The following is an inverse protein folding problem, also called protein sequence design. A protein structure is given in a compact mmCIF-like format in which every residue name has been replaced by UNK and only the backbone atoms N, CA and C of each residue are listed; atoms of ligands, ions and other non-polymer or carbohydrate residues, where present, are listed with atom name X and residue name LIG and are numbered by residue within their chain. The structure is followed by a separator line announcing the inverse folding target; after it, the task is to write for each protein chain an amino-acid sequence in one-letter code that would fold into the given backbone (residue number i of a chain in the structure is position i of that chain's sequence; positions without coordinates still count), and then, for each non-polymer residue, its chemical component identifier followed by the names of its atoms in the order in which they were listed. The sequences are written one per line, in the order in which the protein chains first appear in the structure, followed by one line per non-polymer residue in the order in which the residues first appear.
data_IF_868343179479
#
_entry.id   IF_868343179479
#
_cell.length_a   1.000
_cell.length_b   1.000
_cell.length_c   1.000
_cell.angle_alpha   90.00
_cell.angle_beta   90.00
_cell.angle_gamma   90.00
#
_symmetry.space_group_name_H-M   'P 1'
#
loop_
_entity.id
_entity.type
_entity.pdbx_description
1 polymer ?
#
# COMPACT_ATOMS: atom_id res chain seq x y z
N UNK A 1 20.79 29.74 -37.61
CA UNK A 1 20.60 28.30 -37.27
C UNK A 1 21.98 27.71 -35.93
N UNK A 2 21.51 27.78 -34.85
CA UNK A 2 22.76 27.47 -34.04
C UNK A 2 22.21 25.88 -33.62
N UNK A 3 23.12 25.16 -34.07
CA UNK A 3 23.29 23.51 -33.63
C UNK A 3 23.71 23.48 -32.07
N UNK A 4 22.60 23.46 -30.70
CA UNK A 4 22.78 23.04 -29.98
C UNK A 4 23.33 21.25 -29.89
N UNK A 5 24.72 20.68 -29.49
CA UNK A 5 24.69 19.51 -29.35
C UNK A 5 24.03 18.96 -27.90
N UNK A 6 23.60 17.90 -27.89
CA UNK A 6 22.93 17.50 -26.68
C UNK A 6 24.15 16.52 -26.30
N UNK A 7 24.62 17.33 -24.89
CA UNK A 7 25.98 16.18 -24.33
C UNK A 7 24.90 15.63 -23.44
N UNK A 8 25.11 14.09 -23.81
CA UNK A 8 24.76 12.78 -23.25
C UNK A 8 26.15 12.68 -22.45
N UNK A 9 25.82 12.08 -21.12
CA UNK A 9 26.60 11.82 -20.18
C UNK A 9 27.69 10.81 -20.81
N UNK A 10 28.51 10.64 -20.32
CA UNK A 10 29.65 9.55 -20.24
C UNK A 10 29.31 8.22 -19.46
N UNK A 11 28.61 7.85 -19.35
CA UNK A 11 28.45 6.35 -18.22
C UNK A 11 30.00 5.80 -17.91
N UNK A 12 31.00 5.90 -19.01
CA UNK A 12 32.13 5.11 -18.59
C UNK A 12 33.08 6.06 -17.93
N UNK A 13 32.79 7.68 -17.58
CA UNK A 13 33.72 7.93 -16.74
C UNK A 13 34.03 7.87 -15.59
N UNK A 14 35.47 8.13 -15.21
CA UNK A 14 35.98 7.59 -13.63
C UNK A 14 34.77 8.39 -12.56
N UNK A 15 34.27 9.27 -13.02
CA UNK A 15 33.88 10.51 -12.14
C UNK A 15 31.84 9.82 -11.99
N UNK A 16 31.59 9.13 -12.85
CA UNK A 16 30.19 8.12 -12.81
C UNK A 16 30.62 7.24 -11.72
N UNK A 17 31.74 6.71 -12.45
CA UNK A 17 31.86 5.42 -11.85
C UNK A 17 32.27 5.43 -10.12
N UNK A 18 32.77 7.08 -9.69
CA UNK A 18 33.13 7.16 -8.37
C UNK A 18 31.66 7.63 -7.64
N UNK A 19 31.08 8.36 -8.19
CA UNK A 19 29.74 8.65 -7.75
C UNK A 19 28.81 7.18 -7.43
N UNK A 20 28.95 6.09 -8.37
CA UNK A 20 28.02 5.39 -8.24
C UNK A 20 28.53 4.20 -7.17
N UNK A 21 30.05 3.90 -6.84
CA UNK A 21 30.66 3.33 -5.80
C UNK A 21 30.42 4.23 -4.48
N UNK A 22 30.34 5.72 -4.52
CA UNK A 22 30.42 6.80 -3.02
C UNK A 22 28.49 6.36 -2.90
N UNK A 23 27.80 6.22 -4.12
CA UNK A 23 26.27 5.85 -3.57
C UNK A 23 25.68 4.15 -3.00
N UNK A 24 26.89 3.62 -3.53
CA UNK A 24 26.87 1.77 -2.94
C UNK A 24 27.53 1.78 -1.60
N UNK A 25 28.39 2.52 -1.64
CA UNK A 25 29.25 2.59 -0.38
C UNK A 25 28.64 3.60 1.02
N UNK A 26 27.98 3.99 0.70
CA UNK A 26 26.98 4.29 2.11
C UNK A 26 25.75 3.29 2.22
N UNK A 27 25.95 2.49 3.52
CA UNK A 27 24.89 1.79 4.32
C UNK A 27 23.86 2.56 4.23
N UNK A 28 22.88 2.72 3.86
CA UNK A 28 21.74 3.78 4.53
C UNK A 28 21.56 3.18 5.74
N UNK A 29 21.50 3.93 6.92
CA UNK A 29 21.10 4.19 7.78
C UNK A 29 20.18 5.10 8.17
N UNK A 30 19.01 4.66 9.47
CA UNK A 30 17.50 5.08 9.72
C UNK A 30 17.91 5.67 10.68
N UNK A 31 17.64 7.37 11.03
CA UNK A 31 17.69 7.74 12.18
C UNK A 31 17.25 7.12 13.62
N UNK A 32 17.50 7.00 14.54
CA UNK A 32 17.46 6.31 15.77
C UNK A 32 15.53 6.35 16.17
N UNK A 33 14.93 7.35 15.66
CA UNK A 33 13.63 7.73 15.71
C UNK A 33 12.63 7.47 14.72
N UNK A 34 13.14 6.72 13.82
CA UNK A 34 12.49 6.08 12.76
C UNK A 34 11.92 5.34 12.71
N UNK A 35 10.29 5.17 12.03
CA UNK A 35 9.47 4.16 12.52
C UNK A 35 10.39 2.72 12.18
N UNK A 36 11.38 3.07 11.11
CA UNK A 36 11.97 1.48 10.56
C UNK A 36 12.98 1.17 12.07
N UNK A 37 13.13 1.99 12.98
CA UNK A 37 13.78 1.30 14.23
C UNK A 37 13.00 0.56 14.98
N UNK A 38 11.62 0.48 14.49
CA UNK A 38 10.60 -0.53 15.49
C UNK A 38 10.25 -1.79 14.67
N UNK A 39 11.44 -2.17 13.30
CA UNK A 39 11.06 -3.78 13.20
C UNK A 39 12.21 -4.67 13.87
N UNK A 40 11.15 -5.54 14.38
CA UNK A 40 12.14 -6.38 14.97
C UNK A 40 11.77 -6.38 16.46
N UNK A 41 11.48 -5.15 17.26
CA UNK A 41 11.57 -4.85 18.56
C UNK A 41 9.86 -5.52 18.58
N UNK A 42 10.01 -5.74 20.20
CA UNK A 42 8.67 -6.00 20.62
C UNK A 42 7.34 -4.81 20.55
N UNK A 43 6.39 -5.25 20.69
CA UNK A 43 4.99 -4.71 20.40
C UNK A 43 5.03 -3.82 21.78
N UNK A 44 5.50 -4.16 23.37
CA UNK A 44 5.35 -2.83 24.18
C UNK A 44 6.35 -1.70 23.66
N UNK A 45 7.31 -2.03 22.90
CA UNK A 45 8.38 -0.75 22.24
C UNK A 45 7.55 -0.27 21.25
N UNK A 46 6.63 -0.60 20.00
CA UNK A 46 5.71 0.24 19.08
C UNK A 46 5.03 0.76 20.39
N UNK A 47 4.09 0.31 21.50
CA UNK A 47 2.98 1.27 22.43
C UNK A 47 4.29 2.23 22.78
N UNK A 48 5.02 2.01 23.33
CA UNK A 48 5.52 3.52 24.31
C UNK A 48 6.40 4.65 22.97
N UNK A 49 6.04 4.19 21.84
CA UNK A 49 6.42 5.11 20.38
C UNK A 49 4.97 5.59 20.34
N UNK A 50 3.89 4.64 19.65
CA UNK A 50 2.66 5.05 19.34
C UNK A 50 1.56 5.10 19.93
N UNK A 51 1.45 4.74 21.38
CA UNK A 51 0.46 4.35 22.45
C UNK A 51 -0.07 3.23 22.02
N UNK A 52 -0.95 2.98 22.75
CA UNK A 52 -2.28 1.72 22.49
C UNK A 52 -2.84 1.97 21.17
N UNK A 53 -3.23 1.20 20.01
CA UNK A 53 -3.55 0.96 18.93
C UNK A 53 -5.04 0.88 18.60
N UNK A 54 -5.75 1.69 18.19
CA UNK A 54 -7.15 1.98 17.89
C UNK A 54 -7.68 0.76 17.62
N UNK A 55 -7.25 -0.19 17.03
CA UNK A 55 -7.72 -1.82 16.27
C UNK A 55 -7.01 -2.20 16.06
N UNK A 56 -7.29 -3.55 16.59
CA UNK A 56 -6.31 -4.79 15.44
C UNK A 56 -7.19 -5.92 14.75
N UNK A 57 -6.42 -5.31 13.65
CA UNK A 57 -7.23 -6.56 12.47
C UNK A 57 -6.53 -7.40 12.07
N UNK A 58 -6.64 -9.15 12.08
CA UNK A 58 -6.26 -10.03 11.23
C UNK A 58 -5.30 -9.66 9.86
N UNK A 59 -4.47 -10.41 9.62
CA UNK A 59 -4.08 -10.10 8.55
C UNK A 59 -4.28 -11.35 7.50
N UNK A 60 -3.82 -11.50 5.97
CA UNK A 60 -3.77 -12.68 4.89
C UNK A 60 -2.25 -13.31 5.39
N UNK A 61 -1.81 -12.66 6.81
CA UNK A 61 -0.46 -13.00 6.83
C UNK A 61 -0.56 -13.42 8.51
N UNK A 62 0.55 -13.91 8.69
CA UNK A 62 1.05 -14.76 10.07
C UNK A 62 0.65 -13.71 11.53
N UNK A 63 0.55 -12.14 11.36
CA UNK A 63 0.71 -11.41 12.03
C UNK A 63 -0.53 -10.69 12.01
N UNK A 64 -0.51 -9.86 13.31
CA UNK A 64 -1.83 -8.67 13.13
C UNK A 64 -2.03 -7.19 13.13
N UNK A 65 -2.53 -6.34 12.24
CA UNK A 65 -2.56 -4.98 11.94
C UNK A 65 -2.90 -4.35 13.21
N UNK A 66 -1.81 -3.63 14.07
CA UNK A 66 -2.11 -2.97 15.11
C UNK A 66 -2.44 -1.12 14.46
N UNK A 67 -3.64 -0.85 14.14
CA UNK A 67 -3.84 0.51 13.46
C UNK A 67 -4.00 1.36 14.26
N UNK A 68 -3.11 2.61 13.77
CA UNK A 68 -3.42 3.85 14.59
C UNK A 68 -3.52 4.87 13.80
N UNK A 69 -5.19 4.67 13.63
CA UNK A 69 -5.86 5.93 13.26
C UNK A 69 -6.42 7.45 13.74
N UNK A 70 -6.07 7.52 15.24
CA UNK A 70 -7.27 8.95 15.55
C UNK A 70 -6.20 10.05 14.93
N UNK A 71 -5.19 10.00 14.37
CA UNK A 71 -5.02 11.15 13.79
C UNK A 71 -4.65 10.94 12.47
N UNK A 72 -5.15 11.38 11.28
CA UNK A 72 -4.90 11.12 10.09
C UNK A 72 -3.99 11.69 9.25
N UNK A 73 -2.82 12.61 9.79
CA UNK A 73 -1.48 12.68 9.90
C UNK A 73 -0.28 11.80 10.16
N UNK A 74 -0.55 11.20 11.36
CA UNK A 74 0.36 10.49 11.79
C UNK A 74 -0.40 8.73 11.55
N UNK A 75 -1.07 8.88 10.59
CA UNK A 75 -1.49 7.51 10.49
C UNK A 75 -0.56 6.44 10.01
N UNK A 76 -0.54 4.86 10.66
CA UNK A 76 0.27 3.93 10.59
C UNK A 76 -0.43 2.60 10.81
N UNK A 77 0.07 2.00 10.30
CA UNK A 77 -0.09 0.54 10.86
C UNK A 77 1.02 -1.06 10.96
N UNK A 78 0.62 -1.44 12.19
CA UNK A 78 2.67 -2.19 11.96
C UNK A 78 2.01 -3.48 12.13
N UNK A 79 2.28 -4.43 11.79
CA UNK A 79 2.21 -5.51 11.70
C UNK A 79 3.46 -6.39 13.01
N UNK A 80 2.35 -7.15 13.97
CA UNK A 80 3.08 -7.49 14.87
C UNK A 80 2.70 -9.87 15.13
N UNK A 81 3.40 -10.10 14.52
CA UNK A 81 4.00 -11.80 14.96
C UNK A 81 4.59 -11.99 16.12
N UNK A 82 3.55 -13.02 16.70
CA UNK A 82 3.98 -13.66 17.48
C UNK A 82 5.38 -12.54 18.99
N UNK A 83 4.28 -11.33 18.71
CA UNK A 83 4.67 -10.24 20.13
C UNK A 83 6.11 -9.26 19.25
N UNK A 84 6.48 -9.36 18.35
CA UNK A 84 7.33 -8.62 17.28
C UNK A 84 6.62 -8.14 16.58
N UNK A 85 7.13 -6.84 16.10
CA UNK A 85 7.18 -5.92 14.79
C UNK A 85 7.24 -6.56 13.72
N UNK A 86 7.02 -7.23 12.41
CA UNK A 86 7.69 -7.28 11.37
C UNK A 86 7.10 -6.48 10.44
N UNK A 87 6.51 -5.62 10.02
CA UNK A 87 5.87 -4.76 9.24
C UNK A 87 5.48 -3.40 10.21
N UNK A 88 5.52 -2.75 8.89
CA UNK A 88 4.73 -0.80 9.56
C UNK A 88 4.54 -0.62 7.78
N UNK A 89 3.60 -0.02 7.44
CA UNK A 89 3.04 0.66 6.75
C UNK A 89 2.35 2.37 7.17
N UNK A 90 3.28 3.17 6.74
CA UNK A 90 2.81 4.68 7.01
C UNK A 90 2.68 5.45 5.94
N UNK A 91 1.63 6.38 6.22
CA UNK A 91 0.83 7.05 4.87
C UNK A 91 0.49 8.88 5.67
N UNK A 92 1.01 8.38 7.44
CA UNK A 92 0.71 10.05 7.64
C UNK A 92 1.77 11.14 7.39
N UNK A 93 1.68 12.18 6.95
CA UNK A 93 1.87 12.93 6.72
C UNK A 93 3.53 13.52 7.20
N UNK A 94 2.86 13.53 8.76
CA UNK A 94 3.75 13.69 10.04
C UNK A 94 4.29 12.49 10.49
N UNK A 95 4.53 11.52 9.64
CA UNK A 95 4.92 10.02 10.49
C UNK A 95 6.85 10.08 9.82
N UNK A 96 7.23 10.00 11.10
CA UNK A 96 9.36 9.90 10.79
C UNK A 96 9.45 8.32 10.07
N UNK A 97 9.36 8.46 8.66
CA UNK A 97 9.95 7.03 7.80
C UNK A 97 11.25 7.62 7.40
N UNK A 98 12.42 8.05 8.22
CA UNK A 98 13.59 8.70 7.73
C UNK A 98 14.09 7.57 7.69
N UNK A 99 15.04 7.19 6.17
CA UNK A 99 15.62 8.19 5.92
C UNK A 99 15.23 9.24 4.70
N UNK A 100 13.66 8.83 4.32
CA UNK A 100 12.65 9.35 3.51
C UNK A 100 11.66 10.55 4.25
N UNK A 101 10.76 11.15 3.04
CA UNK A 101 9.88 12.05 3.73
C UNK A 101 8.68 12.02 3.13
N UNK A 102 7.65 11.67 4.07
CA UNK A 102 6.50 11.58 3.03
C UNK A 102 5.82 12.76 2.07
N UNK A 103 5.61 12.45 1.10
CA UNK A 103 5.38 13.46 -0.66
C UNK A 103 6.62 13.86 -1.04
N UNK A 104 8.23 13.45 -0.38
CA UNK A 104 9.06 14.55 -1.39
C UNK A 104 9.20 13.74 -2.46
N UNK A 105 9.71 14.07 -3.63
CA UNK A 105 9.69 14.16 -5.16
C UNK A 105 10.70 12.89 -5.19
N UNK A 106 10.60 11.46 -5.94
CA UNK A 106 11.38 10.83 -6.65
C UNK A 106 12.97 10.91 -7.04
N UNK A 107 12.65 11.66 -7.64
CA UNK A 107 14.34 12.33 -8.06
C UNK A 107 14.99 12.97 -7.10
N UNK A 108 14.56 13.32 -5.89
CA UNK A 108 15.64 13.51 -4.28
C UNK A 108 15.80 12.01 -3.99
N UNK A 109 14.74 11.16 -4.03
CA UNK A 109 15.17 9.66 -3.29
C UNK A 109 16.52 9.24 -4.34
N UNK A 110 16.19 9.10 -5.79
CA UNK A 110 17.05 8.69 -6.71
C UNK A 110 18.27 9.14 -6.58
N UNK A 111 18.62 10.80 -5.99
CA UNK A 111 19.83 11.39 -5.85
C UNK A 111 20.61 10.86 -4.53
N UNK A 112 19.94 10.25 -3.66
CA UNK A 112 20.50 10.02 -2.34
C UNK A 112 20.49 8.12 -2.29
N UNK A 113 19.77 7.48 -3.02
CA UNK A 113 19.56 5.73 -3.03
C UNK A 113 19.67 5.52 -4.22
N UNK A 114 20.68 4.54 -4.21
CA UNK A 114 20.70 3.50 -5.40
C UNK A 114 19.65 2.39 -5.03
N UNK A 115 18.45 2.23 -6.39
CA UNK A 115 17.49 1.10 -6.56
C UNK A 115 17.92 0.12 -7.51
N UNK A 116 18.17 -1.05 -6.99
CA UNK A 116 18.70 -2.09 -7.70
C UNK A 116 17.67 -2.54 -8.06
N UNK A 117 17.30 -3.40 -9.78
CA UNK A 117 16.92 -3.83 -10.40
C UNK A 117 16.44 -4.95 -9.78
N UNK A 118 17.20 -5.49 -9.23
CA UNK A 118 17.23 -7.20 -8.06
C UNK A 118 17.26 -6.84 -6.63
N UNK A 119 16.62 -7.46 -5.63
CA UNK A 119 17.32 -7.78 -4.51
C UNK A 119 17.49 -8.82 -3.97
N UNK A 120 18.58 -9.21 -3.64
CA UNK A 120 18.93 -10.44 -2.98
C UNK A 120 18.99 -10.79 -1.95
N UNK A 121 18.21 -11.51 -1.12
CA UNK A 121 18.19 -12.00 0.51
C UNK A 121 18.67 -13.52 0.42
N UNK A 122 19.29 -13.57 1.27
CA UNK A 122 19.28 -15.37 1.69
C UNK A 122 18.61 -15.67 3.39
N UNK A 123 17.92 -16.57 3.62
CA UNK A 123 16.85 -16.31 4.68
C UNK A 123 16.62 -17.85 5.29
N UNK A 124 17.02 -18.23 6.01
CA UNK A 124 17.12 -19.82 7.00
C UNK A 124 18.12 -20.42 5.54
N UNK A 125 18.53 -20.51 5.30
CA UNK A 125 19.33 -21.47 3.96
C UNK A 125 19.17 -21.45 2.62
N UNK A 126 17.90 -21.16 2.37
CA UNK A 126 17.14 -20.52 1.32
C UNK A 126 17.65 -18.90 0.49
N UNK A 127 17.98 -19.08 -0.66
CA UNK A 127 18.18 -17.82 -1.42
C UNK A 127 16.79 -17.22 -2.26
N UNK A 128 16.70 -16.01 -1.98
CA UNK A 128 15.68 -15.08 -3.09
C UNK A 128 16.04 -14.24 -3.53
N UNK A 129 15.60 -13.79 -4.55
CA UNK A 129 15.67 -12.83 -5.78
C UNK A 129 14.48 -12.04 -6.28
N UNK A 130 14.17 -10.68 -5.64
CA UNK A 130 13.73 -10.30 -6.10
C UNK A 130 13.71 -9.25 -7.19
N UNK A 131 12.76 -9.35 -8.08
CA UNK A 131 12.85 -8.43 -9.70
C UNK A 131 12.06 -7.63 -10.17
N UNK A 132 12.44 -6.62 -10.04
CA UNK A 132 11.84 -5.45 -9.87
C UNK A 132 11.70 -4.80 -11.59
N UNK A 133 10.70 -4.69 -11.95
CA UNK A 133 10.02 -4.12 -13.42
C UNK A 133 10.70 -2.66 -13.84
N UNK A 134 10.66 -1.95 -14.83
CA UNK A 134 10.78 -0.38 -15.03
C UNK A 134 9.32 -0.42 -14.22
N UNK A 135 8.50 -0.67 -14.04
CA UNK A 135 7.05 0.15 -13.04
C UNK A 135 7.63 -0.06 -11.79
N UNK A 136 7.89 -1.02 -11.33
CA UNK A 136 8.22 -1.44 -9.88
C UNK A 136 9.31 -0.36 -9.62
N UNK A 137 10.00 -0.19 -10.26
CA UNK A 137 11.59 0.87 -10.12
C UNK A 137 10.47 2.19 -10.09
N UNK A 138 9.98 2.65 -10.61
CA UNK A 138 9.16 4.07 -10.65
C UNK A 138 8.07 4.17 -9.65
N UNK A 139 7.46 3.35 -9.76
CA UNK A 139 6.17 3.34 -8.86
C UNK A 139 5.83 2.56 -7.46
N UNK A 140 6.98 1.72 -7.37
CA UNK A 140 7.35 1.15 -5.62
C UNK A 140 8.32 0.92 -5.77
N UNK A 141 9.37 1.24 -5.35
CA UNK A 141 10.83 0.58 -5.39
C UNK A 141 11.19 -0.10 -3.87
N UNK A 142 11.73 -1.33 -3.81
CA UNK A 142 12.15 -1.30 -3.21
C UNK A 142 14.03 -1.09 -2.72
N UNK A 143 13.85 -1.09 -1.58
CA UNK A 143 14.87 -0.66 -0.63
C UNK A 143 15.23 -1.22 0.55
N UNK A 144 16.85 -2.17 0.40
CA UNK A 144 17.54 -2.55 1.42
C UNK A 144 18.24 -1.26 2.19
N UNK A 145 17.76 -1.42 3.85
CA UNK A 145 18.49 -0.22 5.10
C UNK A 145 19.10 -1.37 6.09
N UNK A 146 19.99 -1.54 5.99
CA UNK A 146 20.69 -2.62 6.50
C UNK A 146 19.98 -4.33 6.87
N UNK A 147 19.78 -4.66 7.56
CA UNK A 147 18.53 -5.59 7.79
C UNK A 147 17.43 -5.96 7.06
N UNK A 148 16.98 -4.56 7.18
CA UNK A 148 15.85 -4.46 6.82
C UNK A 148 15.00 -3.87 5.10
N UNK A 149 14.12 -3.58 5.02
CA UNK A 149 13.43 -3.34 3.60
C UNK A 149 12.44 -2.31 3.80
N UNK A 150 12.41 -1.69 2.52
CA UNK A 150 11.26 -0.41 2.53
C UNK A 150 11.03 -0.38 1.18
N UNK A 151 10.09 -0.50 1.08
CA UNK A 151 8.05 -0.58 -0.51
C UNK A 151 8.30 1.05 -0.08
N UNK A 152 8.21 1.72 -1.13
CA UNK A 152 8.14 3.14 -1.43
C UNK A 152 7.23 3.34 -2.32
N UNK A 153 6.14 4.04 -1.89
CA UNK A 153 4.88 3.87 -3.01
C UNK A 153 4.98 4.92 -3.59
N UNK A 154 4.67 5.53 -4.93
CA UNK A 154 5.06 6.63 -5.54
C UNK A 154 3.75 6.67 -5.69
N UNK A 155 3.58 8.38 -6.05
CA UNK A 155 2.00 8.56 -6.77
C UNK A 155 2.66 8.79 -7.94
N UNK A 156 2.42 8.08 -9.29
CA UNK A 156 3.04 8.22 -10.69
C UNK A 156 2.23 9.80 -11.37
N UNK A 157 1.67 10.43 -10.73
CA UNK A 157 0.70 11.19 -11.18
C UNK A 157 1.50 12.74 -10.95
N UNK A 158 1.96 12.55 -9.77
CA UNK A 158 2.75 13.88 -8.87
C UNK A 158 4.36 13.67 -8.75
N UNK A 159 4.23 12.15 -8.80
CA UNK A 159 5.67 12.39 -8.85
C UNK A 159 6.41 11.74 -6.98
N UNK A 160 5.84 12.04 -6.44
CA UNK A 160 5.86 12.38 -5.00
C UNK A 160 5.61 10.92 -4.03
N UNK A 161 6.42 10.71 -2.89
CA UNK A 161 6.23 9.70 -1.75
C UNK A 161 4.61 9.55 -1.38
N UNK A 162 3.96 8.80 -1.11
CA UNK A 162 2.62 8.60 -0.98
C UNK A 162 2.38 8.36 -0.08
N UNK A 163 3.24 6.84 0.61
CA UNK A 163 3.85 5.89 1.88
C UNK A 163 4.86 5.26 1.74
N UNK A 164 5.43 4.77 2.65
CA UNK A 164 6.45 3.85 3.05
C UNK A 164 6.14 2.16 3.64
N UNK A 165 6.33 1.40 3.30
CA UNK A 165 6.50 0.00 4.07
C UNK A 165 7.73 -0.52 4.23
N UNK A 166 7.79 -0.87 5.75
CA UNK A 166 9.33 -1.44 6.18
C UNK A 166 8.90 -2.35 6.73
N UNK A 167 10.11 -3.34 6.14
CA UNK A 167 9.25 -4.61 6.59
C UNK A 167 11.22 -5.81 6.37
N UNK A 168 10.67 -6.65 7.84
CA UNK A 168 11.44 -8.07 7.62
C UNK A 168 12.16 -8.83 6.53
N UNK A 169 13.05 -9.53 6.21
CA UNK A 169 13.25 -10.11 5.36
C UNK A 169 12.08 -11.90 5.19
N UNK A 170 11.35 -12.04 6.31
CA UNK A 170 10.82 -13.02 6.12
C UNK A 170 9.17 -12.62 5.93
N UNK A 171 8.91 -11.46 5.84
CA UNK A 171 7.24 -11.00 5.62
C UNK A 171 7.59 -10.36 4.29
N UNK A 172 8.59 -9.87 3.59
CA UNK A 172 9.07 -10.07 2.28
C UNK A 172 8.69 -10.90 1.48
N UNK A 173 9.11 -12.16 1.94
CA UNK A 173 9.32 -13.58 1.15
C UNK A 173 7.89 -13.98 1.07
N UNK A 174 6.99 -13.50 2.05
CA UNK A 174 5.44 -13.84 2.41
C UNK A 174 4.52 -13.27 1.59
N UNK A 175 4.87 -12.02 1.74
CA UNK A 175 4.43 -10.25 0.74
C UNK A 175 4.24 -11.19 -1.11
N UNK A 176 5.39 -11.34 -1.27
CA UNK A 176 6.16 -11.63 -2.50
C UNK A 176 5.19 -10.78 -3.71
N UNK A 177 5.64 -8.75 -3.54
CA UNK A 177 5.14 -8.31 -4.05
C UNK A 177 5.41 -7.74 -5.41
N UNK A 178 7.21 -8.37 -5.56
CA UNK A 178 7.33 -8.44 -7.05
C UNK A 178 7.89 -10.09 -7.06
N UNK A 179 7.87 -10.07 -8.71
CA UNK A 179 8.28 -11.25 -9.67
C UNK A 179 9.83 -11.95 -8.43
N UNK A 180 9.67 -13.11 -8.34
CA UNK A 180 10.59 -14.04 -7.30
C UNK A 180 11.16 -15.27 -7.66
N UNK A 181 12.45 -14.99 -7.86
CA UNK A 181 13.45 -16.46 -8.00
C UNK A 181 13.79 -17.02 -6.77
N UNK A 182 13.71 -18.21 -6.75
CA UNK A 182 14.46 -18.47 -5.27
C UNK A 182 14.98 -19.73 -5.46
N UNK A 183 15.70 -20.33 -4.41
CA UNK A 183 16.23 -21.66 -4.40
C UNK A 183 16.14 -21.89 -2.72
N UNK A 184 15.24 -23.33 -2.89
CA UNK A 184 15.01 -23.96 -1.49
C UNK A 184 13.44 -23.85 -1.20
N UNK A 185 12.83 -23.61 -0.30
CA UNK A 185 11.48 -23.72 0.17
C UNK A 185 11.02 -21.89 -0.13
N UNK A 186 9.66 -21.95 -0.28
CA UNK A 186 8.89 -20.38 -0.10
C UNK A 186 8.25 -20.67 1.06
N UNK A 187 8.23 -19.81 1.28
CA UNK A 187 7.29 -19.30 3.06
C UNK A 187 5.54 -18.74 2.69
N UNK A 188 5.15 -19.99 2.64
CA UNK A 188 3.83 -19.65 2.91
C UNK A 188 3.20 -18.87 4.29
N UNK A 189 1.52 -18.44 3.91
CA UNK A 189 1.06 -18.01 4.86
C UNK A 189 0.27 -18.60 5.38
N UNK A 190 -0.27 -18.83 7.09
CA UNK A 190 -1.57 -19.52 7.43
C UNK A 190 -1.99 -18.74 8.50
N UNK A 191 -2.81 -17.91 8.24
CA UNK A 191 -3.58 -16.68 9.33
C UNK A 191 -4.53 -17.85 9.92
N UNK A 192 -4.76 -17.75 11.15
CA UNK A 192 -5.44 -18.68 12.60
C UNK A 192 -6.68 -18.12 12.76
N UNK A 193 -6.52 -16.51 12.34
CA UNK A 193 -8.00 -15.99 11.97
C UNK A 193 -9.10 -16.46 10.65
N UNK A 194 -10.08 -16.54 11.05
CA UNK A 194 -11.24 -16.76 10.13
C UNK A 194 -11.26 -15.66 9.02
N UNK A 195 -11.41 -15.69 7.91
CA UNK A 195 -11.60 -15.29 6.24
C UNK A 195 -12.28 -13.70 6.51
N UNK A 196 -13.08 -13.98 6.80
CA UNK A 196 -14.07 -13.00 7.66
C UNK A 196 -13.84 -11.58 8.30
N UNK A 197 -13.10 -11.87 9.41
CA UNK A 197 -12.96 -11.12 10.14
C UNK A 197 -10.94 -10.50 9.44
N UNK A 198 -10.34 -10.78 8.43
CA UNK A 198 -9.33 -10.44 7.85
C UNK A 198 -9.87 -9.95 6.83
N UNK A 199 -10.93 -10.14 6.24
CA UNK A 199 -12.02 -9.56 5.25
C UNK A 199 -12.35 -7.99 5.84
N UNK A 200 -13.22 -8.50 6.66
CA UNK A 200 -13.72 -7.13 7.23
C UNK A 200 -12.53 -5.82 7.89
N UNK A 201 -11.68 -6.34 8.56
CA UNK A 201 -10.44 -5.72 8.64
C UNK A 201 -9.39 -4.89 7.70
N UNK A 202 -9.55 -5.11 6.24
CA UNK A 202 -9.08 -5.45 5.18
C UNK A 202 -10.11 -4.20 4.64
N UNK A 203 -11.34 -3.87 5.14
CA UNK A 203 -12.56 -3.37 4.70
C UNK A 203 -12.03 -1.61 5.25
N UNK A 204 -12.17 -1.92 6.63
CA UNK A 204 -11.97 -0.60 7.53
C UNK A 204 -10.51 -0.08 7.26
N UNK A 205 -9.20 -0.75 6.88
CA UNK A 205 -7.77 -0.40 6.66
C UNK A 205 -8.31 0.28 5.18
N UNK A 206 -9.00 -0.41 4.31
CA UNK A 206 -9.32 0.73 3.05
C UNK A 206 -9.98 2.19 2.61
N UNK A 207 -10.99 2.22 3.51
CA UNK A 207 -11.90 3.12 4.31
C UNK A 207 -10.79 4.13 4.76
N UNK A 208 -9.97 4.07 5.68
CA UNK A 208 -9.33 5.11 6.81
C UNK A 208 -8.32 5.15 5.55
N UNK A 209 -7.57 4.52 4.89
CA UNK A 209 -6.69 5.17 3.82
C UNK A 209 -7.07 6.11 2.95
N UNK A 210 -8.09 5.39 2.77
CA UNK A 210 -8.86 6.38 1.34
C UNK A 210 -9.10 7.77 1.99
N UNK A 211 -9.90 7.88 3.04
CA UNK A 211 -9.57 9.04 3.69
C UNK A 211 -8.81 10.01 4.16
N UNK A 212 -7.84 9.63 4.52
CA UNK A 212 -6.05 9.87 4.50
C UNK A 212 -5.73 10.80 3.55
N UNK A 213 -5.67 10.12 2.11
CA UNK A 213 -5.61 10.41 1.04
C UNK A 213 -6.91 11.63 0.49
N UNK A 214 -7.87 11.48 0.58
CA UNK A 214 -8.34 12.40 0.21
C UNK A 214 -8.76 14.13 1.32
N UNK A 215 -8.33 13.51 2.54
CA UNK A 215 -7.61 14.71 3.17
C UNK A 215 -6.43 15.47 2.84
N UNK A 216 -5.19 14.42 2.39
CA UNK A 216 -4.06 15.14 1.31
C UNK A 216 -4.16 16.10 0.55
N UNK A 217 -5.77 15.97 -0.11
CA UNK A 217 -6.07 16.74 -1.59
C UNK A 217 -6.75 17.98 -0.61
N UNK A 218 -6.62 18.22 -0.04
CA UNK A 218 -7.74 19.25 0.92
C UNK A 218 -9.60 18.83 0.84
N UNK A 219 -9.69 17.65 0.36
CA UNK A 219 -11.23 17.06 0.17
C UNK A 219 -12.19 16.67 1.30
N UNK A 220 -13.18 16.49 1.43
CA UNK A 220 -13.82 16.07 2.91
C UNK A 220 -13.56 14.47 2.96
N UNK A 221 -13.38 13.58 3.84
CA UNK A 221 -14.08 12.78 4.12
C UNK A 221 -15.49 11.88 3.72
N UNK A 222 -15.04 10.78 3.77
CA UNK A 222 -16.25 10.21 3.02
C UNK A 222 -16.79 9.29 4.62
N UNK A 223 -18.44 9.40 4.83
CA UNK A 223 -18.53 8.68 5.48
C UNK A 223 -18.76 6.81 5.44
N UNK A 224 -18.58 6.02 6.36
CA UNK A 224 -18.83 4.61 6.34
C UNK A 224 -20.54 4.63 6.03
N UNK A 225 -20.79 4.05 4.63
CA UNK A 225 -22.26 3.35 4.84
C UNK A 225 -22.39 1.99 4.77
N UNK A 226 -22.85 1.51 5.60
CA UNK A 226 -22.69 -0.41 5.82
C UNK A 226 -23.80 -0.82 4.72
N UNK A 227 -24.51 -0.40 4.34
CA UNK A 227 -25.52 -1.11 2.97
C UNK A 227 -24.75 -1.15 1.72
N UNK A 228 -24.11 0.14 1.53
CA UNK A 228 -23.49 0.41 0.41
C UNK A 228 -22.11 -1.07 0.38
N UNK A 229 -21.17 -0.99 1.61
CA UNK A 229 -20.64 -2.14 1.56
C UNK A 229 -20.69 -3.73 1.65
N UNK A 230 -21.83 -3.56 2.29
CA UNK A 230 -22.41 -5.36 1.92
C UNK A 230 -22.87 -5.04 0.07
N UNK A 231 -22.95 -4.36 -0.39
CA UNK A 231 -23.31 -4.58 -1.78
C UNK A 231 -21.96 -4.50 -2.00
N UNK A 232 -20.99 -3.74 -2.10
CA UNK A 232 -19.40 -3.92 -2.46
C UNK A 232 -19.09 -5.09 -2.26
N UNK A 233 -19.07 -5.83 -0.85
CA UNK A 233 -18.96 -7.06 -0.75
C UNK A 233 -19.28 -8.38 -1.40
N UNK A 234 -20.84 -7.72 -1.58
CA UNK A 234 -21.35 -9.03 -2.72
C UNK A 234 -20.33 -9.15 -4.04
N UNK A 235 -20.38 -7.92 -4.46
CA UNK A 235 -19.93 -7.98 -5.68
C UNK A 235 -18.93 -8.63 -5.65
N UNK A 236 -17.64 -7.97 -4.73
CA UNK A 236 -16.08 -8.82 -4.46
C UNK A 236 -16.39 -9.92 -4.63
N UNK A 237 -17.21 -11.17 -3.91
CA UNK A 237 -18.12 -12.35 -3.96
C UNK A 237 -18.43 -12.77 -5.16
N UNK A 238 -19.05 -12.30 -6.09
CA UNK A 238 -19.34 -12.52 -7.10
C UNK A 238 -18.44 -12.61 -8.48
N UNK A 239 -17.61 -11.36 -8.60
CA UNK A 239 -16.04 -11.61 -9.01
C UNK A 239 -14.77 -13.19 -8.74
N UNK A 240 -15.21 -13.15 -7.74
CA UNK A 240 -14.27 -14.18 -7.35
C UNK A 240 -14.68 -15.67 -7.72
N UNK A 241 -16.69 -15.58 -7.42
CA UNK A 241 -17.05 -16.89 -7.64
C UNK A 241 -17.69 -17.24 -9.06
N UNK A 242 -17.55 -15.92 -9.90
CA UNK A 242 -17.89 -16.46 -10.92
C UNK A 242 -16.62 -16.41 -12.12
N UNK A 243 -15.40 -15.83 -11.72
CA UNK A 243 -14.20 -16.04 -12.00
C UNK A 243 -14.28 -14.81 -13.12
N UNK A 244 -15.31 -13.66 -13.28
CA UNK A 244 -15.39 -12.69 -14.11
C UNK A 244 -14.62 -11.32 -13.45
N UNK A 245 -13.83 -10.55 -13.86
CA UNK A 245 -13.03 -9.43 -13.32
C UNK A 245 -13.96 -8.35 -14.10
N UNK A 246 -15.21 -7.68 -13.09
CA UNK A 246 -16.19 -6.57 -14.51
C UNK A 246 -16.47 -5.63 -13.84
N UNK A 247 -17.15 -4.72 -13.81
CA UNK A 247 -17.96 -3.91 -12.97
C UNK A 247 -19.59 -3.65 -13.26
N UNK A 248 -19.62 -4.74 -14.38
CA UNK A 248 -21.23 -5.51 -14.65
C UNK A 248 -21.05 -6.98 -14.40
N UNK A 249 -21.72 -6.96 -13.62
CA UNK A 249 -22.54 -8.66 -12.91
C UNK A 249 -23.29 -9.25 -13.91
N UNK A 250 -22.94 -10.60 -14.22
CA UNK A 250 -23.84 -10.92 -15.43
C UNK A 250 -25.35 -11.28 -14.83
N UNK A 251 -25.17 -11.64 -13.76
CA UNK A 251 -26.34 -11.87 -12.25
C UNK A 251 -27.05 -10.84 -12.27
N UNK A 252 -26.20 -9.69 -11.52
CA UNK A 252 -26.57 -9.05 -10.81
C UNK A 252 -26.94 -7.20 -11.40
N UNK A 253 -26.24 -7.55 -12.53
CA UNK A 253 -26.15 -6.29 -13.84
C UNK A 253 -25.42 -4.81 -13.08
N UNK A 254 -25.14 -4.07 -13.00
CA UNK A 254 -24.26 -2.99 -12.86
C UNK A 254 -24.60 -2.52 -11.95
N UNK A 255 -23.93 -1.19 -11.10
CA UNK A 255 -23.51 -0.84 -9.55
C UNK A 255 -24.85 -0.53 -9.63
N UNK A 256 -25.69 0.45 -10.27
CA UNK A 256 -27.04 1.16 -10.17
C UNK A 256 -27.66 -0.11 -10.01
N UNK A 257 -27.69 -1.42 -10.54
CA UNK A 257 -28.52 -2.19 -10.38
C UNK A 257 -28.61 -3.19 -9.00
N UNK A 258 -27.05 -3.17 -8.66
CA UNK A 258 -26.99 -3.79 -7.49
C UNK A 258 -27.02 -3.17 -6.20
N UNK A 259 -26.91 -1.77 -6.23
CA UNK A 259 -27.68 -0.59 -4.94
C UNK A 259 -28.63 -0.56 -5.19
N UNK A 260 -29.60 -0.54 -6.04
CA UNK A 260 -30.94 -0.48 -6.17
C UNK A 260 -31.81 -1.84 -5.28
N UNK A 261 -31.17 -3.02 -5.78
CA UNK A 261 -31.18 -4.10 -5.01
C UNK A 261 -31.24 -4.32 -3.61
N UNK A 262 -30.63 -3.40 -2.81
CA UNK A 262 -30.17 -3.65 -1.64
C UNK A 262 -31.18 -2.46 -1.09
N UNK A 263 -31.82 -1.53 -1.56
CA UNK A 263 -32.53 -0.30 -1.39
C UNK A 263 -31.63 1.03 -0.88
N UNK A 264 -30.51 0.98 -1.81
CA UNK A 264 -29.45 2.43 -1.31
C UNK A 264 -29.91 3.71 -2.11
N UNK A 265 -30.33 4.48 -1.70
CA UNK A 265 -31.14 5.86 -2.23
C UNK A 265 -29.79 6.62 -2.48
N UNK A 266 -29.05 6.75 -3.67
CA UNK A 266 -28.34 8.16 -3.97
C UNK A 266 -28.26 9.00 -5.07
N UNK A 267 -27.42 9.91 -5.18
CA UNK A 267 -27.54 10.67 -6.52
C UNK A 267 -26.53 10.61 -7.62
N UNK A 268 -25.33 10.41 -7.07
CA UNK A 268 -23.98 9.86 -8.00
C UNK A 268 -23.61 8.88 -7.22
N UNK A 269 -23.51 7.81 -8.01
CA UNK A 269 -22.16 6.56 -7.74
C UNK A 269 -21.06 6.14 -8.52
N UNK A 270 -20.07 6.18 -7.73
CA UNK A 270 -19.22 5.58 -8.66
C UNK A 270 -18.04 4.10 -7.90
N UNK A 271 -17.57 3.38 -8.36
CA UNK A 271 -16.59 1.88 -8.37
C UNK A 271 -15.67 1.94 -8.64
N UNK A 272 -14.91 1.88 -7.60
CA UNK A 272 -13.77 1.00 -7.72
C UNK A 272 -13.60 -0.31 -7.43
N UNK A 273 -12.49 -1.50 -8.60
CA UNK A 273 -12.61 -2.98 -8.30
C UNK A 273 -11.04 -3.18 -7.88
N UNK A 274 -10.47 -4.19 -7.81
CA UNK A 274 -9.35 -4.66 -7.76
C UNK A 274 -9.34 -6.26 -7.28
N UNK A 275 -7.97 -6.98 -7.08
CA UNK A 275 -8.33 -8.47 -7.27
C UNK A 275 -6.86 -8.64 -7.40
N UNK A 276 -6.29 -9.69 -5.93
CA UNK A 276 -4.79 -10.77 -6.06
C UNK A 276 -3.91 -9.37 -5.68
N UNK A 277 -4.39 -7.84 -4.99
CA UNK A 277 -3.06 -7.30 -4.40
C UNK A 277 -3.00 -8.40 -3.23
N UNK A 278 -1.49 -7.64 -2.24
CA UNK A 278 -1.13 -8.07 -0.93
C UNK A 278 -2.28 -8.22 0.14
N UNK A 279 -2.55 -6.69 0.37
CA UNK A 279 -3.54 -6.45 1.53
C UNK A 279 -4.34 -5.23 1.11
N UNK A 280 -4.70 -4.59 1.76
CA UNK A 280 -5.53 -2.83 1.56
C UNK A 280 -5.09 -1.72 0.85
N UNK A 281 -3.64 -1.64 2.05
CA UNK A 281 -3.16 -0.89 1.57
C UNK A 281 -2.33 -0.75 0.17
N UNK A 282 -1.77 -2.03 0.05
CA UNK A 282 -1.16 -1.88 -1.60
C UNK A 282 -2.50 -1.76 -2.75
N UNK A 283 -3.40 -2.26 -2.37
CA UNK A 283 -4.84 -1.78 -3.13
C UNK A 283 -5.30 -0.58 -3.17
N UNK A 284 -5.66 0.33 -1.98
CA UNK A 284 -5.55 1.95 -2.53
C UNK A 284 -4.19 2.61 -2.74
N UNK A 285 -3.08 2.23 -2.88
CA UNK A 285 -1.84 2.55 -3.79
C UNK A 285 -2.02 2.26 -5.17
N UNK A 286 -2.71 1.80 -5.99
CA UNK A 286 -2.89 0.80 -6.87
C UNK A 286 -3.98 1.33 -7.43
N UNK A 287 -5.06 1.95 -7.10
CA UNK A 287 -6.36 2.48 -7.28
C UNK A 287 -5.48 3.78 -7.70
N UNK A 288 -4.70 4.46 -6.90
CA UNK A 288 -4.33 6.03 -6.79
C UNK A 288 -3.20 6.14 -8.02
N UNK A 289 -2.49 5.23 -8.28
CA UNK A 289 -1.76 4.87 -9.52
C UNK A 289 -2.30 4.81 -10.73
N UNK A 290 -3.80 4.59 -10.96
CA UNK A 290 -4.57 4.07 -12.02
C UNK A 290 -5.84 5.73 -12.54
N UNK A 291 -5.83 6.39 -13.28
CA UNK A 291 -6.17 7.59 -13.82
C UNK A 291 -8.42 7.51 -13.48
N UNK A 292 -8.32 6.42 -13.47
CA UNK A 292 -10.17 6.55 -13.50
C UNK A 292 -10.15 6.24 -12.06
N UNK A 293 -9.59 5.15 -11.53
CA UNK A 293 -9.39 4.78 -10.16
C UNK A 293 -9.29 5.94 -9.10
N UNK A 294 -8.42 6.87 -9.30
CA UNK A 294 -8.18 7.78 -8.75
C UNK A 294 -9.02 9.09 -9.12
N UNK A 295 -9.32 9.16 -10.72
CA UNK A 295 -10.23 10.22 -10.37
C UNK A 295 -11.87 10.26 -9.69
N UNK A 296 -12.24 8.92 -9.51
CA UNK A 296 -13.17 8.34 -8.70
C UNK A 296 -12.94 8.18 -6.79
N UNK A 297 -11.71 8.19 -6.59
CA UNK A 297 -11.16 8.31 -5.20
C UNK A 297 -11.30 9.74 -5.04
N UNK A 298 -10.88 10.62 -5.61
CA UNK A 298 -10.33 12.07 -5.43
C UNK A 298 -11.96 12.81 -6.19
N UNK A 299 -13.00 12.21 -6.46
CA UNK A 299 -14.13 12.71 -6.45
C UNK A 299 -14.94 13.88 -5.59
N UNK A 300 -15.03 15.15 -5.28
CA UNK A 300 -15.32 15.99 -4.27
C UNK A 300 -16.82 16.03 -4.30
N UNK A 301 -17.63 15.20 -5.17
CA UNK A 301 -19.21 14.98 -5.20
C UNK A 301 -19.81 13.71 -4.55
N UNK A 302 -18.55 12.88 -3.84
CA UNK A 302 -19.10 11.54 -2.85
C UNK A 302 -19.59 11.94 -1.47
N UNK A 303 -19.85 11.57 -0.60
CA UNK A 303 -20.07 12.28 0.77
C UNK A 303 -19.78 10.69 1.67
N UNK A 304 -20.68 9.45 1.00
CA UNK A 304 -20.03 8.04 1.49
C UNK A 304 -19.41 7.12 0.47
N UNK A 305 -18.62 6.21 1.80
CA UNK A 305 -18.14 5.08 1.20
C UNK A 305 -18.41 3.66 1.73
N UNK A 306 -18.71 2.50 0.80
CA UNK A 306 -18.97 1.39 1.48
C UNK A 306 -17.82 0.63 0.89
N UNK A 307 -16.65 -0.22 1.92
CA UNK A 307 -15.46 -1.21 1.01
C UNK A 307 -16.47 -2.96 1.39
N UNK A 308 -16.10 -3.10 0.52
CA UNK A 308 -16.82 -4.87 0.29
C UNK A 308 -15.21 -5.89 -0.37
N UNK A 309 -14.96 -6.84 0.81
CA UNK A 309 -13.26 -7.51 0.45
C UNK A 309 -14.15 -8.88 0.55
N UNK A 310 -13.62 -9.96 -0.47
CA UNK A 310 -14.12 -11.32 -0.41
C UNK A 310 -12.88 -12.22 -1.24
N UNK A 311 -12.23 -12.67 -0.78
CA UNK A 311 -10.66 -13.62 -0.88
C UNK A 311 -10.16 -13.17 -2.23
N UNK A 312 -9.06 -11.82 -1.58
CA UNK A 312 -8.90 -10.74 -2.04
C UNK A 312 -9.25 -10.30 -3.62
N UNK A 313 -10.33 -9.70 -3.40
CA UNK A 313 -11.42 -9.03 -4.79
C UNK A 313 -11.99 -8.16 -3.71
N UNK A 314 -11.79 -6.87 -4.06
CA UNK A 314 -12.06 -5.12 -3.04
C UNK A 314 -12.55 -4.58 -4.27
N UNK A 315 -13.62 -4.10 -3.24
CA UNK A 315 -14.72 -3.16 -4.28
C UNK A 315 -14.49 -1.84 -3.07
N UNK A 316 -14.87 -0.67 -3.74
CA UNK A 316 -14.92 0.69 -3.25
C UNK A 316 -16.59 0.87 -3.74
N UNK A 317 -17.74 1.38 -3.24
CA UNK A 317 -18.44 1.95 -3.76
C UNK A 317 -18.76 2.94 -3.17
N UNK A 318 -18.89 4.35 -4.32
CA UNK A 318 -18.40 5.14 -3.53
C UNK A 318 -20.44 6.02 -3.89
N UNK A 319 -20.30 6.65 -3.05
CA UNK A 319 -22.38 7.51 -3.34
C UNK A 319 -22.77 8.78 -2.65
N UNK A 320 -23.14 9.96 -3.46
CA UNK A 320 -23.55 10.95 -3.16
C UNK A 320 -25.11 10.51 -2.10
N UNK A 321 -25.31 11.07 -0.91
CA UNK A 321 -26.75 11.10 -0.44
C UNK A 321 -27.29 12.05 -1.13
N UNK A 322 -29.00 12.21 -1.15
CA UNK A 322 -29.54 13.63 -0.85
C UNK A 322 -29.51 13.92 0.41
N UNK A 323 -29.08 15.20 -0.01
CA UNK A 323 -28.92 16.10 1.63
C UNK A 323 -30.60 16.58 1.95
N UNK A 324 -30.92 15.92 2.97
CA UNK A 324 -31.94 16.16 3.63
C UNK A 324 -31.64 17.89 4.27
#
# INVERSE_FOLDING_TARGET
MVNKEKISPNLDSPKFQTEVEKKKSQTLKASDDSLLTLIGKDAESLKTVLGEPNRIDPSYYDYEWWVYNKNPKKYVQAGVENGKVVIIYAIGSETNVAPFTIGQPIEQIHNTVLIEPSVNLEYANNYYRFELSEEDINTRPLVQIGGYFAELYIDRFTGTLSSVRFLDAKTLIKHRPYELVYRGKLIESSPEDGMEKIERGTEQQIFDITNIIRLRYDLNTLKWDEKTAEVAYSHSKDMYESGEFSHTSEKYGDLSNRLKAADVFYQLAGENIAANYVDGPAVVEGWMNSKDHRETLLSSEFTHLGVGVFQKHYTQNFIQIWKK
#
